data_IF_847328444400
#
_entry.id   IF_847328444400
#
_cell.length_a   1.000
_cell.length_b   1.000
_cell.length_c   1.000
_cell.angle_alpha   90.00
_cell.angle_beta   90.00
_cell.angle_gamma   90.00
#
_symmetry.space_group_name_H-M   'P 1'
#
loop_
_entity.id
_entity.type
_entity.pdbx_description
1 polymer ?
#
# COMPACT_ATOMS: atom_id res chain seq x y z
N UNK A 1 17.69 -1.69 -5.81
CA UNK A 1 17.14 -1.63 -4.05
C UNK A 1 16.37 -2.78 -4.33
N UNK A 2 17.33 -4.23 -3.47
CA UNK A 2 16.01 -5.69 -3.75
C UNK A 2 15.41 -5.34 -2.12
N UNK A 3 14.10 -4.61 -2.14
CA UNK A 3 12.98 -4.88 -1.34
C UNK A 3 12.62 -6.38 -1.28
N UNK A 4 13.25 -7.57 -1.38
CA UNK A 4 12.70 -9.01 -1.26
C UNK A 4 12.24 -9.76 -0.06
N UNK A 5 11.36 -10.01 0.01
CA UNK A 5 10.45 -10.66 1.50
C UNK A 5 11.01 -12.01 1.08
N UNK A 6 12.44 -12.39 1.12
CA UNK A 6 12.99 -13.59 1.21
C UNK A 6 13.29 -13.59 3.07
N UNK A 7 13.14 -14.93 3.56
CA UNK A 7 13.11 -14.51 5.05
C UNK A 7 14.99 -13.86 5.83
N UNK A 8 15.91 -14.35 4.94
CA UNK A 8 16.92 -13.61 5.04
C UNK A 8 17.89 -12.36 4.69
N UNK A 9 16.93 -11.37 4.09
CA UNK A 9 17.21 -10.45 3.71
C UNK A 9 16.93 -9.19 4.17
N UNK A 10 17.82 -8.40 4.81
CA UNK A 10 17.47 -7.45 6.29
C UNK A 10 17.88 -6.29 4.70
N UNK A 11 16.67 -4.90 5.33
CA UNK A 11 17.27 -3.73 4.38
C UNK A 11 18.66 -3.45 4.61
N UNK A 12 19.00 -3.34 3.23
CA UNK A 12 20.13 -2.12 3.13
C UNK A 12 20.24 -0.90 3.50
N UNK A 13 21.72 -0.72 4.46
CA UNK A 13 21.51 0.77 4.95
C UNK A 13 21.53 1.38 3.80
N UNK A 14 20.91 2.51 3.81
CA UNK A 14 21.15 3.38 2.73
C UNK A 14 22.02 4.32 2.05
N UNK A 15 23.21 4.28 3.39
CA UNK A 15 24.82 4.50 3.27
C UNK A 15 25.00 3.57 2.09
N UNK A 16 24.97 2.81 2.03
CA UNK A 16 25.62 1.62 1.47
C UNK A 16 25.11 1.77 -0.38
N UNK A 17 23.46 1.95 -0.08
CA UNK A 17 22.83 2.41 -1.60
C UNK A 17 23.60 3.57 -2.09
N UNK A 18 23.50 4.55 -1.79
CA UNK A 18 24.04 6.10 -1.94
C UNK A 18 25.52 5.48 -2.13
N UNK A 19 26.29 4.61 -1.61
CA UNK A 19 27.40 5.14 -2.18
C UNK A 19 27.97 3.59 -2.97
N UNK A 20 26.90 3.18 -3.60
CA UNK A 20 27.17 2.09 -4.78
C UNK A 20 26.60 2.76 -6.42
N UNK A 21 25.44 3.21 -6.13
CA UNK A 21 25.23 3.44 -6.88
C UNK A 21 24.74 5.25 -7.04
N UNK A 22 24.42 6.03 -8.42
CA UNK A 22 24.90 7.30 -8.24
C UNK A 22 23.08 8.09 -7.82
N UNK A 23 22.64 7.78 -6.73
CA UNK A 23 21.32 8.19 -5.93
C UNK A 23 21.28 8.70 -4.68
N UNK A 24 20.32 9.56 -4.27
CA UNK A 24 20.44 9.77 -2.73
C UNK A 24 19.15 9.26 -2.04
N UNK A 25 18.56 8.91 -1.02
CA UNK A 25 17.26 8.45 -0.53
C UNK A 25 16.95 9.69 -0.24
N UNK A 26 15.75 10.62 -0.52
CA UNK A 26 15.58 11.74 0.29
C UNK A 26 14.71 11.40 1.08
N UNK A 27 13.68 10.34 1.51
CA UNK A 27 12.86 9.97 2.42
C UNK A 27 12.96 8.49 2.38
N UNK A 28 13.06 8.00 3.50
CA UNK A 28 12.61 6.53 3.79
C UNK A 28 11.76 6.15 5.24
N UNK A 29 10.12 6.27 4.36
CA UNK A 29 8.81 6.50 6.32
C UNK A 29 7.93 5.18 5.77
N UNK A 30 7.18 5.22 6.91
CA UNK A 30 5.82 4.29 6.82
C UNK A 30 4.67 4.93 5.97
N UNK A 31 4.10 4.48 5.22
CA UNK A 31 2.62 4.91 4.95
C UNK A 31 1.67 4.77 5.75
N UNK A 32 1.53 5.82 6.57
CA UNK A 32 0.18 5.38 7.68
C UNK A 32 -1.29 4.38 6.86
N UNK A 33 -1.72 3.72 7.83
CA UNK A 33 -2.64 2.86 6.60
C UNK A 33 -2.70 2.20 5.58
N UNK A 34 -1.41 2.66 5.31
CA UNK A 34 -1.39 1.36 3.91
C UNK A 34 -1.43 -0.06 4.20
N UNK A 35 -1.29 -0.27 5.50
CA UNK A 35 -1.85 -2.03 6.29
C UNK A 35 -3.48 -1.85 6.37
N UNK A 36 -3.77 -3.52 5.95
CA UNK A 36 -5.39 -3.40 6.00
C UNK A 36 -5.69 -3.62 7.66
N UNK A 37 -6.81 -3.34 8.05
CA UNK A 37 -7.45 -3.54 9.17
C UNK A 37 -7.93 -5.02 9.41
N UNK A 38 -7.75 -5.14 10.67
CA UNK A 38 -8.03 -6.49 11.03
C UNK A 38 -8.14 -6.40 12.51
N UNK A 39 -8.35 -7.56 13.32
CA UNK A 39 -8.24 -7.77 14.75
C UNK A 39 -6.16 -8.05 14.89
N UNK A 40 -5.43 -8.45 13.98
CA UNK A 40 -4.23 -8.12 13.79
C UNK A 40 -3.89 -7.18 12.20
N UNK A 41 -3.16 -6.15 12.77
CA UNK A 41 -3.23 -5.45 11.77
C UNK A 41 -2.16 -5.80 10.49
N UNK A 42 -2.44 -5.61 9.27
CA UNK A 42 -1.47 -5.88 8.14
C UNK A 42 -0.23 -4.98 8.09
N UNK A 43 1.23 -5.32 8.26
CA UNK A 43 2.21 -4.10 7.83
C UNK A 43 1.98 -2.85 6.72
N UNK A 44 2.48 -2.02 7.68
CA UNK A 44 2.42 -1.13 6.54
C UNK A 44 3.12 -1.02 5.64
N UNK A 45 2.91 -0.25 4.28
CA UNK A 45 3.98 0.25 3.52
C UNK A 45 4.85 0.81 3.77
N UNK A 46 5.98 1.46 2.41
CA UNK A 46 7.25 2.33 3.13
C UNK A 46 6.76 3.14 1.17
N UNK A 47 6.99 4.27 1.64
CA UNK A 47 7.54 5.30 0.73
C UNK A 47 9.39 5.76 0.69
N UNK A 48 9.68 5.57 -0.58
CA UNK A 48 11.10 5.55 -0.46
C UNK A 48 11.26 6.40 -1.87
N UNK A 49 11.86 7.33 -1.31
CA UNK A 49 12.18 8.98 -2.66
C UNK A 49 13.45 8.72 -2.77
N UNK A 50 13.75 7.79 -3.68
CA UNK A 50 15.34 8.10 -4.65
C UNK A 50 15.33 9.23 -5.28
N UNK A 51 16.02 10.44 -4.88
CA UNK A 51 16.66 10.93 -5.71
C UNK A 51 17.68 10.88 -6.86
N UNK A 52 17.83 11.14 -8.32
CA UNK A 52 19.20 10.52 -8.93
C UNK A 52 19.92 11.67 -9.29
N UNK A 53 21.32 11.22 -9.09
CA UNK A 53 22.26 12.11 -8.83
C UNK A 53 23.06 12.60 -10.23
N UNK A 54 22.69 11.64 -11.57
CA UNK A 54 23.05 11.80 -12.77
C UNK A 54 21.99 11.04 -13.63
N UNK A 55 21.89 11.31 -15.11
CA UNK A 55 21.13 10.66 -16.13
C UNK A 55 21.77 9.47 -15.98
N UNK A 56 20.44 8.69 -16.09
CA UNK A 56 20.63 7.24 -16.68
C UNK A 56 19.31 6.76 -17.15
N UNK A 57 19.04 5.48 -16.81
CA UNK A 57 18.31 4.63 -17.31
C UNK A 57 17.74 3.74 -15.62
N UNK A 58 16.74 3.09 -15.70
CA UNK A 58 16.00 2.46 -14.35
C UNK A 58 14.79 1.56 -14.86
N UNK A 59 15.03 0.72 -14.57
CA UNK A 59 13.89 -0.68 -14.25
C UNK A 59 12.98 -0.67 -13.11
N UNK A 60 11.92 -0.66 -13.25
CA UNK A 60 11.03 -1.52 -12.13
C UNK A 60 10.20 -2.73 -12.07
N UNK A 61 10.84 -3.56 -10.77
CA UNK A 61 10.09 -4.82 -10.77
C UNK A 61 9.58 -5.06 -9.46
N UNK A 62 8.20 -4.40 -9.77
CA UNK A 62 7.18 -4.47 -8.46
C UNK A 62 5.98 -5.50 -8.33
N UNK A 63 4.99 -5.25 -7.35
CA UNK A 63 3.91 -6.59 -7.03
C UNK A 63 3.03 -5.59 -6.65
N UNK A 64 1.63 -6.02 -6.56
CA UNK A 64 0.20 -5.63 -5.61
C UNK A 64 0.05 -4.24 -6.31
N UNK A 65 0.32 -3.92 -7.65
CA UNK A 65 -0.20 -2.79 -7.85
C UNK A 65 -1.31 -2.88 -8.81
N UNK A 66 -1.93 -3.80 -9.12
CA UNK A 66 -2.98 -4.32 -9.64
C UNK A 66 -4.25 -5.28 -8.07
N UNK A 67 -3.48 -5.90 -8.02
CA UNK A 67 -4.22 -6.63 -7.12
C UNK A 67 -3.94 -6.29 -5.68
N UNK A 68 -4.81 -6.54 -4.94
CA UNK A 68 -4.77 -5.81 -3.35
C UNK A 68 -4.43 -7.03 -2.55
N UNK A 69 -3.31 -7.04 -1.98
CA UNK A 69 -3.11 -7.25 -0.59
C UNK A 69 -4.41 -8.22 0.20
N UNK A 70 -4.54 -9.07 0.09
CA UNK A 70 -5.76 -9.64 1.02
C UNK A 70 -5.82 -9.91 1.97
N UNK A 71 -7.25 -9.17 2.94
CA UNK A 71 -7.41 -9.65 3.93
C UNK A 71 -7.69 -11.25 4.33
N UNK A 72 -7.75 -11.46 5.63
CA UNK A 72 -7.81 -12.75 5.94
C UNK A 72 -9.25 -13.24 7.25
N UNK A 73 -10.14 -13.51 6.97
CA UNK A 73 -11.39 -13.94 8.16
C UNK A 73 -11.63 -12.87 8.58
N UNK A 74 -12.01 -11.83 7.80
CA UNK A 74 -12.82 -10.21 8.05
C UNK A 74 -11.93 -9.47 8.31
N UNK A 75 -10.76 -9.83 7.90
CA UNK A 75 -9.95 -8.25 8.05
C UNK A 75 -9.95 -7.78 6.11
N UNK A 76 -9.41 -6.42 6.47
CA UNK A 76 -9.73 -5.79 5.34
C UNK A 76 -8.27 -6.04 4.23
N UNK A 77 -8.25 -5.39 3.09
CA UNK A 77 -7.32 -5.34 2.19
C UNK A 77 -6.03 -4.20 2.47
N UNK A 78 -5.09 -4.68 2.15
CA UNK A 78 -4.18 -3.55 2.42
C UNK A 78 -3.71 -2.78 1.08
N UNK A 79 -3.18 -1.60 1.03
CA UNK A 79 -3.51 -0.54 -0.25
C UNK A 79 -2.29 -1.35 -1.19
N UNK A 80 -2.74 -0.96 -2.42
CA UNK A 80 -1.45 -1.29 -3.79
C UNK A 80 -0.82 -0.38 -3.49
N UNK A 81 0.34 -1.00 -4.61
CA UNK A 81 1.77 -0.04 -4.59
C UNK A 81 1.79 1.15 -5.62
N UNK A 82 1.87 1.77 -5.54
CA UNK A 82 2.53 3.03 -6.58
C UNK A 82 3.92 3.52 -7.07
N UNK A 83 3.85 4.15 -8.11
CA UNK A 83 5.66 4.55 -8.76
C UNK A 83 5.07 5.95 -9.21
N UNK A 84 5.49 7.29 -8.85
CA UNK A 84 5.22 8.27 -9.38
C UNK A 84 7.14 9.03 -9.50
N UNK A 85 7.38 9.59 -10.40
CA UNK A 85 8.58 9.83 -11.18
C UNK A 85 8.48 11.43 -11.29
N UNK A 86 9.17 12.17 -10.34
CA UNK A 86 8.53 13.72 -10.52
C UNK A 86 10.03 14.16 -10.99
N UNK A 87 9.73 14.78 -12.41
CA UNK A 87 10.90 15.32 -13.06
C UNK A 87 11.73 16.51 -12.31
N UNK A 88 12.51 16.96 -12.17
CA UNK A 88 13.32 18.55 -11.89
C UNK A 88 12.42 19.05 -12.53
N UNK A 89 11.92 19.46 -13.74
CA UNK A 89 10.74 20.55 -14.13
C UNK A 89 9.90 20.63 -13.16
N UNK A 90 9.62 19.58 -12.46
CA UNK A 90 8.02 20.03 -11.58
C UNK A 90 7.60 19.02 -12.34
N UNK A 91 7.39 18.26 -13.61
CA UNK A 91 6.24 17.61 -13.98
C UNK A 91 6.39 16.14 -13.48
N UNK A 92 5.10 15.34 -13.59
CA UNK A 92 5.24 13.86 -12.93
C UNK A 92 4.12 13.49 -14.02
N UNK A 93 4.75 12.10 -13.20
CA UNK A 93 4.38 10.64 -14.31
C UNK A 93 3.95 9.63 -13.60
N UNK A 94 3.44 8.55 -13.41
CA UNK A 94 2.68 7.67 -12.71
C UNK A 94 3.16 6.60 -13.56
N UNK A 95 4.16 5.66 -12.81
CA UNK A 95 5.05 4.46 -13.58
C UNK A 95 4.30 3.09 -13.51
N UNK A 96 3.97 2.18 -14.52
CA UNK A 96 4.03 1.07 -14.33
C UNK A 96 4.58 0.05 -13.17
N UNK A 97 4.21 -0.81 -12.53
CA UNK A 97 4.74 -2.12 -11.65
C UNK A 97 5.86 -2.69 -12.21
N UNK A 98 5.75 -2.51 -13.54
CA UNK A 98 6.94 -3.67 -14.41
C UNK A 98 7.36 -2.69 -15.52
N UNK A 99 8.50 -2.20 -15.57
CA UNK A 99 8.60 -1.18 -16.69
C UNK A 99 10.14 -1.82 -16.96
N UNK A 100 10.70 -1.22 -17.85
CA UNK A 100 12.27 -1.35 -18.14
C UNK A 100 12.45 0.58 -18.99
N UNK A 101 13.64 0.82 -18.94
CA UNK A 101 13.84 1.41 -20.15
C UNK A 101 13.65 3.16 -19.70
N UNK A 102 12.93 3.28 -18.73
CA UNK A 102 12.76 4.69 -18.26
C UNK A 102 14.00 5.64 -17.69
N UNK A 103 14.10 6.19 -18.63
CA UNK A 103 15.16 7.90 -18.88
C UNK A 103 14.64 8.56 -17.25
N UNK A 104 15.67 8.68 -16.47
CA UNK A 104 16.00 9.71 -15.42
C UNK A 104 17.28 10.82 -15.71
N UNK A 105 17.33 11.84 -15.11
CA UNK A 105 17.82 13.33 -15.50
C UNK A 105 18.18 13.29 -13.67
N UNK A 106 19.26 14.19 -13.69
CA UNK A 106 20.71 14.44 -12.78
C UNK A 106 18.83 15.22 -11.82
N UNK A 107 18.54 15.14 -11.04
CA UNK A 107 17.62 15.72 -10.17
C UNK A 107 16.03 15.36 -10.21
N UNK A 108 16.17 14.45 -10.90
CA UNK A 108 14.50 13.81 -10.76
C UNK A 108 14.10 12.82 -9.22
N UNK A 109 13.03 12.53 -8.95
CA UNK A 109 12.44 12.19 -7.72
C UNK A 109 11.82 11.04 -8.19
N UNK A 110 12.15 9.46 -7.79
CA UNK A 110 11.30 8.62 -7.61
C UNK A 110 10.89 7.90 -6.58
N UNK A 111 9.33 8.51 -5.85
CA UNK A 111 8.43 7.86 -5.41
C UNK A 111 8.58 6.67 -5.42
N UNK A 112 8.83 5.89 -4.89
CA UNK A 112 8.57 4.15 -4.64
C UNK A 112 8.00 3.88 -3.25
N UNK A 113 6.38 3.83 -3.36
CA UNK A 113 5.51 3.20 -2.75
C UNK A 113 5.16 2.11 -2.46
N UNK A 114 5.63 1.08 -1.92
CA UNK A 114 5.51 -0.40 -1.74
C UNK A 114 3.86 -0.76 -1.18
N UNK A 115 3.41 -1.56 -1.23
CA UNK A 115 1.75 -2.30 -1.04
C UNK A 115 2.16 -2.28 1.09
N UNK A 116 0.99 -2.35 1.36
CA UNK A 116 0.70 -2.47 2.64
C UNK A 116 0.49 -4.00 2.44
N UNK A 117 0.44 -4.75 4.27
CA UNK A 117 -0.05 -6.50 4.30
C UNK A 117 -1.87 -5.98 4.28
N UNK A 118 -2.45 -7.57 4.23
CA UNK A 118 -3.67 -7.75 3.87
C UNK A 118 -3.90 -7.96 5.84
N UNK A 119 -5.18 -7.38 6.40
CA UNK A 119 -4.88 -7.41 7.71
C UNK A 119 -6.02 -8.84 8.17
N UNK A 120 -5.71 -9.43 9.08
CA UNK A 120 -6.25 -11.17 9.81
C UNK A 120 -7.28 -11.14 11.13
N UNK A 121 -8.54 -11.23 11.00
CA UNK A 121 -9.58 -11.40 11.33
C UNK A 121 -10.21 -10.09 11.53
N UNK A 122 -11.06 -9.89 12.34
CA UNK A 122 -12.53 -8.69 12.31
C UNK A 122 -11.79 -7.59 13.04
N UNK A 123 -11.52 -6.42 12.50
CA UNK A 123 -10.84 -5.19 12.86
C UNK A 123 -11.80 -4.98 13.98
N UNK A 124 -13.27 -4.92 14.37
CA UNK A 124 -14.09 -4.59 15.16
C UNK A 124 -13.76 -4.91 16.39
N UNK A 125 -12.88 -6.23 16.63
CA UNK A 125 -12.46 -7.24 18.16
C UNK A 125 -11.26 -7.08 18.11
N UNK A 126 -10.19 -5.38 17.63
CA UNK A 126 -9.14 -5.09 17.74
C UNK A 126 -9.62 -4.27 19.31
N UNK A 127 -8.59 -4.52 20.23
CA UNK A 127 -8.31 -3.82 21.28
C UNK A 127 -7.99 -2.33 20.86
N UNK A 128 -9.14 -0.89 21.10
CA UNK A 128 -8.93 0.47 21.21
C UNK A 128 -8.21 0.83 21.72
N UNK A 129 -7.52 0.24 22.68
CA UNK A 129 -6.22 1.17 22.92
C UNK A 129 -4.79 0.19 22.41
N UNK A 130 -4.70 -0.29 21.44
CA UNK A 130 -3.92 -1.29 20.34
C UNK A 130 -3.88 -0.10 19.73
N UNK A 131 -5.30 0.34 18.93
CA UNK A 131 -5.68 1.24 18.08
C UNK A 131 -4.73 2.66 18.22
N UNK A 132 -5.24 3.45 19.75
CA UNK A 132 -4.49 4.30 19.85
C UNK A 132 -3.20 4.33 20.23
N UNK A 133 -2.56 3.18 20.35
CA UNK A 133 -1.01 3.05 20.27
C UNK A 133 -0.42 3.38 18.98
N UNK A 134 -0.88 2.76 17.77
CA UNK A 134 -1.05 2.28 16.72
C UNK A 134 -1.04 4.33 16.02
N UNK A 135 -1.84 4.80 16.34
CA UNK A 135 -1.87 6.34 15.95
C UNK A 135 -1.00 6.90 16.29
N UNK A 136 -0.43 7.19 18.14
CA UNK A 136 0.46 7.54 18.88
C UNK A 136 1.73 7.01 17.85
N UNK A 137 1.83 6.13 17.17
CA UNK A 137 3.09 5.13 17.01
C UNK A 137 3.17 6.16 15.31
N UNK A 138 1.96 6.62 14.37
CA UNK A 138 1.62 7.12 13.38
C UNK A 138 1.68 6.04 12.81
N UNK A 139 1.51 5.17 12.42
CA UNK A 139 1.20 4.05 11.97
C UNK A 139 -0.18 3.62 11.07
N UNK A 140 -1.19 4.14 11.85
CA UNK A 140 -2.81 4.72 12.06
C UNK A 140 -2.97 5.90 11.95
N UNK A 141 -3.94 6.97 10.86
CA UNK A 141 -4.41 7.92 11.23
C UNK A 141 -5.23 8.08 12.06
N UNK A 142 -5.33 9.32 12.80
CA UNK A 142 -6.83 9.74 13.49
C UNK A 142 -8.09 9.12 12.60
N UNK A 143 -7.94 9.58 11.79
CA UNK A 143 -9.06 9.04 10.79
C UNK A 143 -8.83 7.29 10.52
N UNK A 144 -7.71 7.20 9.77
CA UNK A 144 -7.04 5.71 9.78
C UNK A 144 -7.86 4.47 11.03
N UNK A 145 -8.08 4.97 12.40
CA UNK A 145 -8.40 4.31 13.15
C UNK A 145 -10.11 4.15 13.39
N UNK A 146 -10.73 4.89 12.29
CA UNK A 146 -12.27 4.44 12.17
C UNK A 146 -12.46 2.92 11.53
N UNK A 147 -11.43 2.96 10.66
CA UNK A 147 -11.70 1.29 9.93
C UNK A 147 -12.01 0.35 11.14
N UNK A 148 -11.07 0.83 12.32
CA UNK A 148 -11.30 -0.47 13.45
C UNK A 148 -12.02 -0.07 14.50
N UNK A 149 -13.27 0.89 14.03
CA UNK A 149 -14.38 1.17 15.16
C UNK A 149 -13.79 2.07 16.03
N UNK A 150 -13.16 2.53 15.54
CA UNK A 150 -12.22 3.53 16.69
C UNK A 150 -12.27 5.04 16.59
N UNK A 151 -12.68 5.38 17.69
CA UNK A 151 -12.93 7.25 17.21
C UNK A 151 -11.45 7.45 18.35
N UNK A 152 -10.79 8.57 18.15
CA UNK A 152 -9.79 9.22 18.76
C UNK A 152 -10.26 10.57 19.23
N UNK A 153 -10.14 10.63 20.17
CA UNK A 153 -10.84 12.52 20.72
C UNK A 153 -10.17 13.26 20.23
N UNK A 154 -10.14 14.65 20.22
CA UNK A 154 -8.85 15.58 19.89
C UNK A 154 -7.44 15.78 20.47
N UNK A 155 -7.60 15.37 21.82
CA UNK A 155 -6.97 15.05 23.02
C UNK A 155 -6.11 13.79 22.76
N UNK A 156 -6.04 12.76 21.30
CA UNK A 156 -5.37 11.44 21.53
C UNK A 156 -5.86 10.50 22.31
N UNK A 157 -7.22 10.71 23.24
CA UNK A 157 -7.86 9.43 23.68
C UNK A 157 -8.25 8.71 22.88
N UNK A 158 -9.03 7.79 23.61
CA UNK A 158 -10.06 6.82 22.73
C UNK A 158 -11.73 7.26 23.85
N UNK A 159 -12.39 7.76 22.69
CA UNK A 159 -13.72 7.73 23.11
C UNK A 159 -14.39 6.61 23.21
N UNK A 160 -14.26 6.17 24.33
CA UNK A 160 -15.45 4.80 23.99
C UNK A 160 -16.67 4.86 23.91
N UNK A 161 -17.44 5.93 23.89
CA UNK A 161 -19.09 5.98 23.65
C UNK A 161 -18.96 5.93 22.21
N UNK A 162 -18.42 7.11 21.45
CA UNK A 162 -18.46 6.85 19.58
C UNK A 162 -17.72 5.73 19.58
N UNK A 163 -16.49 5.15 19.82
CA UNK A 163 -16.32 3.89 19.65
C UNK A 163 -17.21 2.45 19.98
N UNK A 164 -18.19 2.59 20.96
CA UNK A 164 -19.37 1.44 20.69
C UNK A 164 -20.23 1.86 19.58
N UNK A 165 -20.77 3.12 19.28
CA UNK A 165 -21.41 3.19 18.41
C UNK A 165 -20.94 3.38 17.49
N UNK A 166 -20.05 3.53 16.51
CA UNK A 166 -19.61 3.52 15.22
C UNK A 166 -19.14 1.99 15.43
N UNK A 167 -18.57 1.01 15.92
CA UNK A 167 -18.72 -1.07 16.21
C UNK A 167 -19.84 -0.95 15.87
N UNK A 168 -21.08 -0.62 16.37
CA UNK A 168 -22.30 -1.19 16.16
C UNK A 168 -23.05 -0.79 14.99
N UNK A 169 -22.82 0.10 14.44
CA UNK A 169 -23.27 0.92 12.81
C UNK A 169 -22.61 -0.33 12.13
N UNK A 170 -21.25 -0.27 12.01
CA UNK A 170 -20.20 -0.73 10.98
C UNK A 170 -20.83 -2.35 10.81
N UNK A 171 -20.42 -2.95 12.12
CA UNK A 171 -21.33 -4.51 12.01
C UNK A 171 -22.69 -4.84 11.88
N UNK A 172 -23.15 -3.54 11.92
CA UNK A 172 -24.80 -3.64 11.00
C UNK A 172 -24.72 -3.83 9.81
N UNK A 173 -23.85 -2.88 9.82
CA UNK A 173 -23.48 -2.26 7.99
C UNK A 173 -22.89 -3.74 7.15
N UNK A 174 -21.62 -4.43 7.47
CA UNK A 174 -21.37 -5.36 7.35
C UNK A 174 -21.99 -6.54 7.02
N UNK A 175 -22.96 -6.56 8.46
CA UNK A 175 -23.51 -7.83 8.15
C UNK A 175 -22.57 -9.12 8.76
N UNK A 176 -23.57 -10.16 8.74
CA UNK A 176 -22.41 -11.47 9.32
C UNK A 176 -21.77 -12.46 8.53
N UNK A 177 -21.70 -12.28 7.00
CA UNK A 177 -21.47 -13.23 5.91
C UNK A 177 -20.09 -12.74 5.83
N UNK A 178 -19.11 -12.94 6.68
CA UNK A 178 -17.87 -13.02 6.65
C UNK A 178 -16.86 -13.38 5.56
N UNK A 179 -16.47 -13.53 4.25
CA UNK A 179 -15.79 -15.05 3.89
C UNK A 179 -14.33 -14.89 4.65
N UNK A 180 -13.82 -15.90 3.63
CA UNK A 180 -12.73 -16.07 3.92
C UNK A 180 -11.40 -15.57 3.76
N UNK A 181 -11.49 -14.76 2.23
CA UNK A 181 -10.72 -13.75 1.74
C UNK A 181 -11.71 -12.40 1.61
N UNK A 182 -10.53 -11.27 1.93
CA UNK A 182 -11.08 -10.12 1.78
C UNK A 182 -10.27 -9.83 0.01
N UNK A 183 -10.51 -10.08 -1.28
CA UNK A 183 -10.00 -9.81 -2.22
C UNK A 183 -10.05 -8.32 -2.57
N UNK A 184 -10.72 -7.20 -2.56
CA UNK A 184 -11.12 -6.59 -2.39
C UNK A 184 -11.84 -5.85 -3.94
N UNK A 185 -12.83 -6.75 -3.88
CA UNK A 185 -13.47 -7.08 -4.99
C UNK A 185 -13.38 -8.22 -6.24
N UNK A 186 -14.23 -8.59 -7.70
CA UNK A 186 -13.86 -9.40 -7.91
C UNK A 186 -12.80 -8.49 -9.33
N UNK A 187 -12.28 -9.32 -9.91
CA UNK A 187 -11.61 -8.94 -11.09
C UNK A 187 -12.19 -7.96 -12.03
N UNK A 188 -13.17 -7.78 -12.43
CA UNK A 188 -13.55 -7.19 -13.19
C UNK A 188 -14.00 -5.84 -12.35
N UNK A 189 -14.29 -5.67 -10.92
CA UNK A 189 -14.71 -4.73 -10.22
C UNK A 189 -13.03 -4.20 -10.38
N UNK A 190 -12.11 -4.68 -9.85
CA UNK A 190 -10.98 -4.63 -9.92
C UNK A 190 -10.07 -3.47 -10.80
N UNK A 191 -10.74 -3.70 -11.85
CA UNK A 191 -10.48 -3.23 -13.11
C UNK A 191 -10.98 -1.65 -13.64
N UNK A 192 -12.34 -2.23 -13.27
CA UNK A 192 -12.97 -1.03 -12.94
C UNK A 192 -12.78 0.31 -12.77
N UNK A 193 -11.95 0.38 -11.30
CA UNK A 193 -11.37 1.51 -10.33
C UNK A 193 -10.11 1.36 -10.38
N UNK A 194 -9.22 0.54 -11.39
CA UNK A 194 -7.92 0.73 -11.61
C UNK A 194 -7.32 1.78 -11.90
N UNK A 195 -8.09 2.68 -12.96
CA UNK A 195 -7.42 3.72 -13.48
C UNK A 195 -7.73 4.91 -11.85
N UNK A 196 -8.59 5.12 -11.52
CA UNK A 196 -8.94 5.83 -10.51
C UNK A 196 -8.20 5.74 -9.48
N UNK A 197 -8.10 4.40 -8.70
CA UNK A 197 -7.13 3.76 -7.85
C UNK A 197 -5.65 3.88 -7.96
N UNK A 198 -4.84 3.62 -9.10
CA UNK A 198 -3.81 3.78 -9.52
C UNK A 198 -3.23 4.48 -10.60
N UNK A 199 -3.76 5.19 -11.29
CA UNK A 199 -3.52 6.72 -12.66
C UNK A 199 -3.06 5.89 -13.70
N UNK A 200 -3.51 4.80 -13.33
CA UNK A 200 -2.81 3.60 -15.18
C UNK A 200 -4.01 2.93 -15.05
N UNK A 201 -3.95 2.85 -16.58
CA UNK A 201 -5.16 2.14 -16.93
C UNK A 201 -5.43 0.29 -16.79
N UNK A 202 -6.64 0.05 -16.96
CA UNK A 202 -6.98 -1.42 -16.29
C UNK A 202 -6.30 -2.14 -17.19
N UNK A 203 -5.60 -3.40 -17.51
CA UNK A 203 -4.69 -4.31 -18.85
C UNK A 203 -5.91 -5.25 -18.89
N UNK A 204 -5.34 -5.27 -20.29
CA UNK A 204 -6.42 -5.91 -21.29
C UNK A 204 -6.46 -7.46 -21.12
N UNK A 205 -7.76 -8.29 -20.97
CA UNK A 205 -7.37 -9.64 -21.26
C UNK A 205 -6.43 -10.19 -22.93
N UNK A 206 -5.39 -10.88 -22.45
CA UNK A 206 -4.94 -11.41 -23.14
C UNK A 206 -5.69 -12.36 -24.60
N UNK A 207 -5.49 -11.76 -25.42
CA UNK A 207 -6.07 -12.68 -26.70
C UNK A 207 -5.08 -13.83 -26.96
N UNK A 208 -5.40 -15.00 -26.33
CA UNK A 208 -4.72 -16.43 -27.05
C UNK A 208 -5.03 -16.42 -28.64
N UNK A 209 -4.44 -16.96 -29.30
CA UNK A 209 -4.29 -17.40 -30.68
C UNK A 209 -4.25 -18.81 -30.37
N UNK A 210 -5.51 -19.37 -30.65
CA UNK A 210 -5.36 -20.68 -31.17
C UNK A 210 -4.24 -21.75 -31.55
N UNK A 211 -3.73 -22.20 -30.89
CA UNK A 211 -2.69 -23.23 -31.99
C UNK A 211 -3.14 -23.57 -32.77
N UNK A 212 -3.29 -23.40 -34.37
CA UNK A 212 -2.98 -24.22 -35.83
C UNK A 212 -2.75 -25.64 -35.22
N UNK A 213 -3.82 -26.41 -34.71
CA UNK A 213 -3.34 -28.28 -35.12
C UNK A 213 -3.11 -27.99 -36.64
N UNK A 214 -2.02 -28.74 -36.87
CA UNK A 214 -1.72 -29.08 -37.78
C UNK A 214 -1.15 -30.61 -38.11
#
# INVERSE_FOLDING_TARGET
>A
DGHSLWPGFTNVPNEFIESYFPLRIERYETIPDSGGAGLHRGGNGLSVVYCFLCDGEIGIHDERWLMYPWGVLGGETGLRSTKRLVRADGSEEWLPAKVEGIKVKEGDLLYFNTWGGGGWGDPFKRDPELVRQDVERRLVTPEGAQRYGVVIAPDGAVDAGATADLRAQLVAARGEDIGLFNFGGDVEDIRARCEAETHLPAPVAPTFVSARRG
#
